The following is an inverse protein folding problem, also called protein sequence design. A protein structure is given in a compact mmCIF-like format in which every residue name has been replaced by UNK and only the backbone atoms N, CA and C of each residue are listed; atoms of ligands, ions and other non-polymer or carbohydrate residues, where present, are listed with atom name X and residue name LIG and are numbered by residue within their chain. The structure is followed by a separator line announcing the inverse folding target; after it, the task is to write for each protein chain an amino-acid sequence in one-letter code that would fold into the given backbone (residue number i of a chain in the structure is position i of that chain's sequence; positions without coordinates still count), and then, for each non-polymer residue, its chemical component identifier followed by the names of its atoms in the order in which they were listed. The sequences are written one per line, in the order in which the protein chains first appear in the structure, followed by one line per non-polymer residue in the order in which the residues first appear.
data_IF_435480096678
#
_entry.id   IF_435480096678
#
_cell.length_a   1.000
_cell.length_b   1.000
_cell.length_c   1.000
_cell.angle_alpha   90.00
_cell.angle_beta   90.00
_cell.angle_gamma   90.00
#
_symmetry.space_group_name_H-M   'P 1'
#
loop_
_entity.id
_entity.type
_entity.pdbx_description
1 polymer ?
#
# COMPACT_ATOMS: atom_id res chain seq x y z
N UNK A 1 0.51 28.40 -3.21
CA UNK A 1 -1.12 28.57 -2.62
C UNK A 1 -0.64 29.00 -1.11
N UNK A 2 -2.01 30.55 -0.90
CA UNK A 2 -1.95 30.79 0.17
C UNK A 2 -3.19 29.94 0.83
N UNK A 3 -2.96 29.55 1.80
CA UNK A 3 -3.66 28.56 2.64
C UNK A 3 -3.24 26.84 2.75
N UNK A 4 -2.52 26.83 1.99
CA UNK A 4 -2.01 25.42 1.82
C UNK A 4 -0.29 24.62 2.48
N UNK A 5 -0.68 24.04 3.71
CA UNK A 5 0.71 23.78 3.64
C UNK A 5 0.91 22.24 3.61
N UNK A 6 1.77 21.87 3.45
CA UNK A 6 2.58 20.19 2.71
C UNK A 6 3.53 19.99 3.66
N UNK A 7 3.42 18.63 4.53
CA UNK A 7 4.30 17.65 4.88
C UNK A 7 5.30 17.14 4.70
N UNK A 8 6.34 16.90 4.07
CA UNK A 8 6.93 16.07 3.45
C UNK A 8 8.13 15.74 4.71
N UNK A 9 7.52 14.52 5.52
CA UNK A 9 8.05 13.87 6.75
C UNK A 9 9.18 12.63 6.24
N UNK A 10 10.06 12.19 6.70
CA UNK A 10 10.49 10.99 7.15
C UNK A 10 10.24 9.99 8.26
N UNK A 11 9.44 8.85 7.34
CA UNK A 11 9.14 7.95 8.18
C UNK A 11 10.62 6.66 8.13
N UNK A 12 11.39 6.67 7.87
CA UNK A 12 12.27 5.69 7.70
C UNK A 12 13.34 5.82 9.02
N UNK A 13 13.89 4.29 9.22
CA UNK A 13 14.49 4.05 10.24
C UNK A 13 16.03 3.77 9.74
N UNK A 14 16.53 4.84 8.65
CA UNK A 14 17.85 5.06 8.30
C UNK A 14 18.95 5.03 9.39
N UNK A 15 18.77 6.03 10.18
CA UNK A 15 19.66 6.39 11.37
C UNK A 15 20.32 5.17 12.06
N UNK A 16 18.92 4.13 12.53
CA UNK A 16 19.03 2.58 12.75
C UNK A 16 19.93 1.82 12.49
N UNK A 17 19.96 1.80 10.85
CA UNK A 17 20.57 1.03 9.78
C UNK A 17 21.88 0.54 9.86
N UNK A 18 22.18 -0.12 10.03
CA UNK A 18 24.00 -0.90 9.57
C UNK A 18 24.07 -2.10 8.55
N UNK A 19 25.25 -1.11 7.97
CA UNK A 19 25.98 -1.99 6.81
C UNK A 19 25.78 -3.94 6.76
N UNK A 20 25.39 -4.05 8.94
CA UNK A 20 25.94 -5.55 9.16
C UNK A 20 24.93 -6.20 9.02
N UNK A 21 24.14 -5.48 9.07
CA UNK A 21 22.72 -6.08 9.27
C UNK A 21 21.58 -6.34 7.82
N UNK A 22 21.05 -6.77 7.81
CA UNK A 22 20.12 -6.67 6.76
C UNK A 22 18.75 -5.59 6.96
N UNK A 23 18.50 -4.45 5.89
CA UNK A 23 17.95 -3.02 6.24
C UNK A 23 16.41 -3.05 6.87
N UNK A 24 16.54 -2.28 7.61
CA UNK A 24 15.06 -1.61 8.56
C UNK A 24 13.82 -1.78 7.55
N UNK A 25 13.41 -2.33 7.29
CA UNK A 25 11.87 -2.48 6.44
C UNK A 25 10.65 -1.26 7.04
N UNK A 26 10.60 -1.56 8.27
CA UNK A 26 9.50 -0.73 9.01
C UNK A 26 9.76 0.94 9.17
N UNK A 27 9.02 1.30 9.31
CA UNK A 27 8.23 3.13 9.37
C UNK A 27 8.38 3.25 10.78
N UNK A 28 8.91 5.18 10.94
CA UNK A 28 8.05 5.68 12.17
C UNK A 28 8.88 7.09 12.57
N UNK A 29 7.80 7.69 12.97
CA UNK A 29 8.27 8.79 13.60
C UNK A 29 8.54 8.74 14.78
N UNK A 30 10.27 9.49 15.24
CA UNK A 30 10.46 9.67 16.24
C UNK A 30 9.65 10.23 17.35
N UNK A 31 10.22 10.21 18.77
CA UNK A 31 9.55 11.70 19.87
C UNK A 31 9.46 12.59 19.23
N UNK A 32 10.49 13.56 19.04
CA UNK A 32 10.73 14.79 18.63
C UNK A 32 10.08 15.00 17.26
N UNK A 33 10.16 14.25 16.12
CA UNK A 33 9.38 13.82 15.05
C UNK A 33 7.89 14.40 15.69
N UNK A 34 7.44 14.02 16.30
CA UNK A 34 6.07 13.45 16.43
C UNK A 34 5.08 14.95 16.98
N UNK A 35 6.49 15.36 18.31
CA UNK A 35 6.14 16.31 18.75
C UNK A 35 5.90 17.93 17.97
N UNK A 36 7.21 18.13 16.97
CA UNK A 36 6.73 19.02 15.78
C UNK A 36 6.05 18.66 14.87
N UNK A 37 5.48 17.56 14.00
CA UNK A 37 4.57 17.67 13.67
C UNK A 37 3.00 17.85 14.35
N UNK A 38 2.87 17.78 15.45
CA UNK A 38 1.90 18.09 16.46
C UNK A 38 2.15 19.63 16.39
N UNK A 39 2.84 20.35 16.79
CA UNK A 39 3.01 21.69 16.79
C UNK A 39 2.72 22.57 15.89
N UNK A 40 3.36 21.41 14.23
CA UNK A 40 2.80 22.47 13.05
C UNK A 40 1.23 22.32 12.63
N UNK A 41 0.45 21.18 12.93
CA UNK A 41 -0.99 20.84 12.89
C UNK A 41 -1.60 21.54 14.02
N UNK A 42 -1.51 22.53 14.98
CA UNK A 42 -1.87 23.27 15.99
C UNK A 42 -2.02 24.29 15.16
N UNK A 43 -0.41 24.52 15.15
CA UNK A 43 -0.22 26.28 14.17
C UNK A 43 -1.16 26.70 12.95
N UNK A 44 -1.07 25.77 11.95
CA UNK A 44 -1.98 25.16 10.78
C UNK A 44 -3.67 25.31 11.02
N UNK A 45 -3.72 24.64 11.65
CA UNK A 45 -5.32 24.66 12.33
C UNK A 45 -5.45 26.38 12.88
N UNK A 46 -4.78 26.77 13.60
CA UNK A 46 -4.79 27.98 14.20
C UNK A 46 -5.05 29.19 13.29
N UNK A 47 -4.39 29.11 11.76
CA UNK A 47 -4.04 29.70 11.04
C UNK A 47 -5.17 29.55 9.72
N UNK A 48 -6.08 28.61 10.14
CA UNK A 48 -7.06 28.17 9.10
C UNK A 48 -6.31 27.44 7.55
N UNK A 49 -5.19 26.92 8.28
CA UNK A 49 -4.71 26.50 6.63
C UNK A 49 -5.03 24.88 6.81
N UNK A 50 -5.13 24.49 5.53
CA UNK A 50 -5.07 22.91 4.94
C UNK A 50 -4.12 22.43 5.00
N UNK A 51 -3.63 21.44 5.28
CA UNK A 51 -2.55 20.13 5.83
C UNK A 51 -2.71 18.90 5.10
N UNK A 52 -1.80 18.60 3.93
CA UNK A 52 -1.97 17.74 3.16
C UNK A 52 -0.45 16.89 3.54
N UNK A 53 0.35 15.50 4.02
CA UNK A 53 1.30 14.60 4.15
C UNK A 53 1.86 13.96 3.08
N UNK A 54 2.95 13.80 3.39
CA UNK A 54 3.88 12.43 2.48
C UNK A 54 4.73 12.03 2.76
N UNK A 55 4.97 10.56 3.54
CA UNK A 55 5.87 9.72 3.68
C UNK A 55 6.01 8.27 3.21
N UNK A 56 6.75 7.79 3.71
CA UNK A 56 6.47 6.46 2.86
C UNK A 56 5.87 5.47 2.81
N UNK A 57 5.86 5.28 4.64
CA UNK A 57 4.80 3.71 4.85
C UNK A 57 3.89 3.78 4.68
N UNK A 58 2.43 3.18 4.83
CA UNK A 58 1.13 3.33 5.09
C UNK A 58 0.96 4.07 6.42
N UNK A 59 0.16 4.63 6.43
CA UNK A 59 -0.67 5.61 7.75
C UNK A 59 -2.29 4.82 7.93
N UNK A 60 -2.71 3.81 6.87
CA UNK A 60 -4.26 3.33 6.75
C UNK A 60 -4.25 1.89 6.22
N UNK A 61 -4.50 0.74 7.01
CA UNK A 61 -4.69 -0.51 6.03
C UNK A 61 -5.36 -0.37 4.77
N UNK A 62 -4.32 -0.97 3.70
CA UNK A 62 -4.51 -1.02 2.48
C UNK A 62 -5.73 -2.24 2.08
N UNK A 63 -5.64 -3.09 2.90
CA UNK A 63 -6.20 -4.59 2.84
C UNK A 63 -6.89 -4.93 4.24
N UNK A 64 -7.98 -5.73 4.32
CA UNK A 64 -8.56 -6.36 5.49
C UNK A 64 -7.08 -7.32 6.02
N UNK A 65 -6.36 -6.94 7.10
CA UNK A 65 -5.48 -7.39 8.01
C UNK A 65 -4.19 -7.35 7.67
N UNK A 66 -3.92 -6.02 6.47
CA UNK A 66 -2.36 -5.69 6.16
C UNK A 66 -1.50 -5.80 7.44
N UNK A 67 -2.08 -5.05 8.60
CA UNK A 67 -1.09 -5.09 9.76
C UNK A 67 -0.85 -5.85 10.65
N UNK A 68 -1.44 -7.10 9.87
CA UNK A 68 -1.43 -8.68 10.37
C UNK A 68 -0.03 -9.67 9.77
N UNK A 69 -0.41 -9.50 8.78
CA UNK A 69 -0.26 -9.98 7.12
C UNK A 69 1.43 -9.07 7.04
N UNK A 70 1.33 -7.60 6.88
CA UNK A 70 2.59 -7.07 6.49
C UNK A 70 2.70 -6.10 7.54
N UNK A 71 2.76 -5.87 8.87
CA UNK A 71 3.12 -4.98 9.84
C UNK A 71 3.85 -3.98 9.36
N UNK A 72 5.43 -4.54 8.58
CA UNK A 72 6.42 -3.65 8.45
C UNK A 72 5.88 -2.48 7.17
N UNK A 73 5.09 -2.48 6.80
CA UNK A 73 4.46 -1.87 5.34
C UNK A 73 3.79 -0.38 6.36
N UNK A 74 3.70 -0.29 7.50
CA UNK A 74 2.61 0.09 7.93
C UNK A 74 3.03 1.16 9.17
N UNK A 75 3.54 2.15 9.21
CA UNK A 75 4.14 3.23 10.10
C UNK A 75 3.79 3.08 11.69
N UNK A 76 5.00 2.58 12.61
CA UNK A 76 4.79 2.28 13.83
C UNK A 76 3.65 3.54 14.13
N UNK A 77 2.89 2.60 15.13
CA UNK A 77 1.55 3.10 15.37
C UNK A 77 0.65 3.59 14.64
N UNK A 78 0.55 3.42 13.93
CA UNK A 78 -0.48 4.22 12.36
C UNK A 78 -1.63 4.28 13.14
N UNK A 79 -2.37 3.60 13.63
CA UNK A 79 -3.97 3.99 14.73
C UNK A 79 -3.65 5.11 15.28
N UNK A 80 -2.92 5.53 16.04
CA UNK A 80 -2.44 6.56 16.91
C UNK A 80 -2.36 7.98 15.91
N UNK A 81 -1.16 7.92 14.73
CA UNK A 81 -1.04 8.79 14.44
C UNK A 81 -2.03 9.21 12.87
N UNK A 82 -2.54 8.12 12.51
CA UNK A 82 -4.00 8.16 11.92
C UNK A 82 -5.30 9.51 12.50
N UNK A 83 -5.66 8.93 13.90
CA UNK A 83 -6.05 9.41 14.61
C UNK A 83 -5.84 11.39 14.67
N UNK A 84 -4.75 11.44 14.97
CA UNK A 84 -3.89 12.66 15.28
C UNK A 84 -4.43 13.31 14.15
N UNK A 85 -3.96 12.84 12.97
CA UNK A 85 -4.16 13.85 11.74
C UNK A 85 -5.68 13.71 11.43
N UNK A 86 -6.36 13.43 11.69
CA UNK A 86 -8.17 13.36 11.73
C UNK A 86 -8.14 14.24 12.46
N UNK A 87 -7.90 14.53 13.60
CA UNK A 87 -8.15 15.03 14.57
C UNK A 87 -7.78 16.68 13.84
N UNK A 88 -6.80 16.92 13.58
CA UNK A 88 -5.92 17.92 13.19
C UNK A 88 -6.70 18.45 11.60
N UNK A 89 -7.67 17.92 11.15
CA UNK A 89 -8.20 18.12 9.95
C UNK A 89 -7.12 17.88 8.63
N UNK A 90 -5.86 17.15 8.83
CA UNK A 90 -5.33 16.41 8.07
C UNK A 90 -6.54 15.71 6.92
N UNK A 91 -6.64 15.75 5.62
CA UNK A 91 -7.65 15.27 5.24
C UNK A 91 -6.83 13.77 4.03
N UNK A 92 -5.63 14.19 3.02
CA UNK A 92 -5.12 13.29 2.30
C UNK A 92 -3.54 13.17 2.77
N UNK A 93 -3.05 11.86 3.03
CA UNK A 93 -1.52 11.71 2.84
C UNK A 93 -1.38 10.39 2.10
N UNK A 94 -0.35 10.96 1.53
CA UNK A 94 0.29 10.46 0.38
C UNK A 94 1.34 9.67 0.68
N UNK A 95 1.40 8.09 0.04
CA UNK A 95 2.27 7.11 0.75
C UNK A 95 2.42 6.43 -0.09
N UNK A 96 3.51 5.01 -0.33
CA UNK A 96 4.55 4.49 -1.17
C UNK A 96 4.52 2.85 0.18
N UNK A 97 5.68 2.15 -0.38
CA UNK A 97 6.56 1.51 0.28
C UNK A 97 5.47 -0.42 0.12
N UNK A 98 4.71 0.06 -0.06
CA UNK A 98 3.40 -1.61 -0.43
C UNK A 98 4.13 -1.25 -1.93
N UNK A 99 4.17 -0.68 -2.73
CA UNK A 99 4.37 -0.40 -4.02
C UNK A 99 2.69 -0.78 -4.74
N UNK A 100 1.68 -1.25 -3.63
CA UNK A 100 0.15 -0.96 -4.46
C UNK A 100 -0.41 0.25 -4.99
N UNK A 101 -1.02 0.32 -5.59
CA UNK A 101 -1.83 1.18 -6.22
C UNK A 101 -3.27 1.48 -5.91
N UNK A 102 -3.22 1.83 -4.07
CA UNK A 102 -4.56 1.83 -3.20
C UNK A 102 -4.54 3.12 -2.92
N UNK A 103 -5.74 3.48 -2.78
CA UNK A 103 -6.27 4.14 -1.69
C UNK A 103 -7.80 3.73 -0.55
N UNK A 104 -6.79 3.92 0.18
CA UNK A 104 -7.40 3.47 2.03
C UNK A 104 -8.56 4.80 2.80
N UNK A 105 -9.39 4.49 2.71
CA UNK A 105 -9.98 5.94 4.16
C UNK A 105 -10.37 5.33 5.30
N UNK A 106 -10.52 6.33 6.41
CA UNK A 106 -10.48 5.81 7.63
C UNK A 106 -11.63 7.14 8.51
N UNK A 107 -12.56 7.32 8.56
CA UNK A 107 -13.31 8.11 9.65
C UNK A 107 -12.99 8.38 11.54
N UNK A 108 -12.71 9.31 11.71
CA UNK A 108 -12.50 9.40 12.83
C UNK A 108 -13.41 10.72 13.36
N UNK A 109 -14.54 10.29 14.02
CA UNK A 109 -15.38 11.59 14.83
C UNK A 109 -15.27 12.21 13.75
N UNK A 110 -16.64 11.81 12.61
CA UNK A 110 -17.23 12.46 11.58
C UNK A 110 -16.04 12.97 10.54
N UNK A 111 -14.65 13.10 10.87
CA UNK A 111 -13.53 13.67 10.27
C UNK A 111 -12.70 12.12 8.97
N UNK A 112 -13.12 12.74 7.91
CA UNK A 112 -12.19 11.55 7.03
C UNK A 112 -10.77 11.80 6.74
N UNK A 113 -9.77 10.85 7.07
CA UNK A 113 -8.62 10.70 6.72
C UNK A 113 -8.71 10.14 5.33
N UNK A 114 -7.88 10.17 4.33
CA UNK A 114 -7.82 9.55 3.23
C UNK A 114 -6.09 9.10 3.33
N UNK A 115 -5.63 7.59 2.94
CA UNK A 115 -4.09 7.19 2.09
C UNK A 115 -3.89 6.74 1.30
N UNK A 116 -3.21 7.77 0.38
CA UNK A 116 -3.35 7.81 -1.15
C UNK A 116 -1.45 6.94 -1.30
N UNK A 117 -1.70 5.72 -1.64
CA UNK A 117 -0.80 4.64 -1.41
C UNK A 117 -0.63 4.94 -3.16
N UNK A 118 0.48 5.24 -3.74
CA UNK A 118 0.86 5.65 -5.11
C UNK A 118 1.93 4.00 -5.21
N UNK A 119 1.64 3.40 -6.17
CA UNK A 119 2.06 2.36 -6.67
C UNK A 119 4.06 2.11 -7.41
N UNK A 120 4.62 1.42 -7.44
CA UNK A 120 6.21 1.79 -7.57
C UNK A 120 6.15 1.92 -9.01
N UNK A 121 7.32 2.57 -9.33
CA UNK A 121 7.45 3.13 -11.10
C UNK A 121 8.34 1.54 -11.96
N UNK A 122 8.76 0.69 -10.39
CA UNK A 122 9.89 -0.23 -10.94
C UNK A 122 8.62 -1.75 -10.84
N UNK A 123 7.22 -2.29 -10.39
CA UNK A 123 6.73 -2.86 -10.23
C UNK A 123 5.21 -2.30 -11.68
N UNK A 124 4.65 -3.33 -12.04
CA UNK A 124 3.79 -3.15 -12.86
C UNK A 124 2.61 -3.08 -12.20
N UNK A 125 1.70 -1.71 -12.82
CA UNK A 125 1.65 -1.44 -13.92
C UNK A 125 2.59 -0.35 -14.51
N UNK A 126 3.74 0.16 -13.20
CA UNK A 126 4.46 1.61 -12.52
C UNK A 126 3.40 2.81 -13.22
N UNK A 127 2.87 2.83 -12.26
CA UNK A 127 2.01 3.73 -12.10
C UNK A 127 2.23 5.12 -11.59
N UNK A 128 2.03 6.22 -11.85
CA UNK A 128 2.03 7.64 -11.18
C UNK A 128 0.72 8.82 -11.00
N UNK A 129 0.62 9.28 -10.49
CA UNK A 129 -0.42 10.01 -10.17
C UNK A 129 -0.42 11.77 -10.40
N UNK A 130 -1.49 11.83 -10.88
CA UNK A 130 -1.91 13.89 -10.99
C UNK A 130 -3.25 13.70 -9.54
N UNK A 131 -2.85 14.86 -9.08
CA UNK A 131 -3.87 15.48 -8.11
C UNK A 131 -3.68 16.78 -8.50
N UNK A 132 -5.37 17.13 -9.08
CA UNK A 132 -5.87 18.89 -8.97
C UNK A 132 -6.25 19.00 -7.67
N UNK A 133 -6.15 19.82 -6.98
CA UNK A 133 -6.81 20.39 -6.08
C UNK A 133 -7.70 21.51 -6.44
N UNK A 134 -9.24 21.34 -6.33
CA UNK A 134 -9.96 22.87 -6.73
C UNK A 134 -11.31 22.58 -6.06
N UNK A 135 -11.76 23.72 -5.62
CA UNK A 135 -13.24 24.18 -5.35
C UNK A 135 -13.38 22.89 -3.84
N UNK A 136 -12.40 23.03 -2.79
CA UNK A 136 -12.58 21.61 -1.76
C UNK A 136 -12.62 20.63 -2.48
N UNK A 137 -12.02 20.18 -3.59
CA UNK A 137 -12.05 18.74 -4.07
C UNK A 137 -10.73 18.40 -4.42
N UNK A 138 -10.43 17.61 -4.37
CA UNK A 138 -9.00 16.75 -5.10
C UNK A 138 -9.49 15.72 -6.33
N UNK A 139 -8.76 15.58 -7.28
CA UNK A 139 -8.91 15.06 -8.39
C UNK A 139 -8.18 14.32 -8.60
N UNK A 140 -7.89 13.26 -7.96
CA UNK A 140 -6.91 12.25 -8.41
C UNK A 140 -6.97 11.19 -9.85
N UNK A 141 -5.82 11.24 -10.36
CA UNK A 141 -6.11 10.24 -11.93
C UNK A 141 -4.88 9.53 -11.51
N UNK A 142 -4.77 8.26 -11.80
CA UNK A 142 -3.60 7.37 -11.96
C UNK A 142 -3.33 7.18 -13.54
N UNK A 143 -1.60 7.51 -14.10
CA UNK A 143 -1.70 7.01 -15.24
C UNK A 143 -0.66 6.26 -14.82
N UNK A 144 0.06 5.41 -16.39
CA UNK A 144 0.83 4.09 -16.12
C UNK A 144 2.24 4.94 -17.34
N UNK A 145 3.36 4.67 -16.59
CA UNK A 145 4.58 4.31 -17.83
C UNK A 145 3.90 3.41 -18.69
N UNK A 146 3.96 3.60 -19.89
CA UNK A 146 3.73 2.89 -20.74
C UNK A 146 4.64 2.47 -22.09
N UNK A 147 5.99 3.33 -22.01
CA UNK A 147 6.97 2.95 -22.58
C UNK A 147 8.78 3.23 -22.04
N UNK A 148 9.13 2.56 -22.28
CA UNK A 148 10.84 3.24 -21.85
C UNK A 148 11.88 2.84 -23.24
N UNK A 149 12.45 4.09 -23.73
CA UNK A 149 13.55 3.62 -24.71
C UNK A 149 14.39 2.16 -24.44
N UNK A 150 14.57 1.64 -24.04
CA UNK A 150 15.62 0.70 -23.61
C UNK A 150 14.59 -0.92 -23.57
N UNK A 151 13.54 -0.92 -23.43
CA UNK A 151 12.39 -2.00 -23.54
C UNK A 151 11.67 -1.72 -24.37
N UNK A 152 11.66 -3.06 -25.36
CA UNK A 152 10.37 -3.19 -26.14
C UNK A 152 9.57 -4.09 -25.88
N UNK A 153 8.03 -3.31 -26.05
CA UNK A 153 7.34 -3.54 -25.18
C UNK A 153 6.74 -3.84 -23.62
N UNK A 154 7.52 -2.39 -23.03
CA UNK A 154 7.54 -2.25 -21.36
C UNK A 154 6.61 -2.80 -20.97
N UNK A 155 5.44 -2.75 -21.30
CA UNK A 155 4.36 -2.81 -20.32
C UNK A 155 4.09 -4.70 -20.12
N UNK A 156 4.38 -5.46 -21.21
CA UNK A 156 4.76 -7.19 -20.66
C UNK A 156 5.67 -7.64 -20.39
N UNK A 157 6.72 -7.08 -20.62
CA UNK A 157 8.49 -6.87 -19.96
C UNK A 157 7.76 -6.72 -18.09
N UNK A 158 7.17 -5.75 -17.62
CA UNK A 158 7.10 -5.12 -16.40
C UNK A 158 5.93 -6.14 -15.91
N UNK A 159 5.00 -6.32 -16.50
CA UNK A 159 3.85 -7.53 -15.77
C UNK A 159 4.78 -8.67 -15.67
N UNK A 160 5.74 -9.39 -16.65
CA UNK A 160 6.01 -10.50 -16.17
C UNK A 160 7.01 -10.04 -15.38
N UNK A 161 7.86 -9.52 -15.53
CA UNK A 161 9.09 -9.20 -14.38
C UNK A 161 8.33 -9.12 -12.83
N UNK A 162 7.16 -8.29 -12.85
CA UNK A 162 6.60 -8.59 -10.96
C UNK A 162 5.85 -9.66 -10.51
N UNK A 163 5.13 -10.18 -11.79
CA UNK A 163 4.64 -11.67 -11.69
C UNK A 163 5.62 -12.71 -11.51
N UNK A 164 6.74 -12.94 -11.94
CA UNK A 164 7.91 -13.19 -11.47
C UNK A 164 8.36 -13.34 -10.31
N UNK A 165 8.41 -12.04 -9.84
CA UNK A 165 8.90 -11.35 -8.58
C UNK A 165 8.28 -12.03 -7.38
N UNK A 166 7.36 -11.85 -7.63
CA UNK A 166 6.22 -12.63 -6.69
C UNK A 166 6.13 -14.14 -6.56
N UNK A 167 6.01 -14.57 -7.48
CA UNK A 167 5.84 -16.13 -7.82
C UNK A 167 7.39 -17.15 -6.53
N UNK A 168 8.45 -16.07 -6.95
CA UNK A 168 9.69 -16.31 -6.37
C UNK A 168 9.69 -15.83 -5.41
N UNK A 169 9.53 -14.77 -4.57
CA UNK A 169 9.17 -14.77 -3.08
C UNK A 169 8.18 -15.62 -2.25
N UNK A 170 7.01 -15.48 -3.12
CA UNK A 170 6.07 -16.50 -2.92
C UNK A 170 6.55 -18.17 -2.53
N UNK A 171 7.57 -18.96 -3.14
CA UNK A 171 8.04 -19.79 -3.45
C UNK A 171 9.34 -19.92 -2.21
N UNK A 172 9.72 -18.65 -2.08
CA UNK A 172 10.89 -18.57 -1.17
C UNK A 172 10.18 -18.36 0.50
N UNK A 173 8.70 -17.86 0.44
CA UNK A 173 8.55 -18.08 1.82
C UNK A 173 7.66 -19.42 1.75
N UNK A 174 7.76 -20.05 1.26
CA UNK A 174 6.33 -21.42 1.14
C UNK A 174 8.24 -22.68 1.45
N UNK A 175 9.21 -22.36 1.07
CA UNK A 175 10.22 -22.69 1.54
C UNK A 175 10.84 -23.22 2.74
N UNK A 176 10.31 -21.79 3.91
CA UNK A 176 10.91 -22.13 5.00
C UNK A 176 9.23 -23.27 5.85
N UNK A 177 8.84 -23.19 4.74
CA UNK A 177 7.05 -23.78 5.68
C UNK A 177 7.33 -25.46 5.15
N UNK A 178 8.52 -26.16 4.20
CA UNK A 178 9.31 -27.39 3.65
C UNK A 178 7.97 -27.59 2.95
N UNK A 179 7.14 -26.55 1.97
CA UNK A 179 6.39 -27.12 0.87
C UNK A 179 7.07 -27.68 -0.07
N UNK A 180 6.28 -29.00 -0.90
CA UNK A 180 7.10 -29.47 -2.15
C UNK A 180 7.25 -28.46 -3.16
N UNK A 181 7.77 -28.48 -3.96
CA UNK A 181 7.81 -28.01 -5.40
C UNK A 181 6.87 -28.11 -5.91
N UNK A 182 5.93 -29.28 -6.00
CA UNK A 182 5.16 -29.55 -6.87
C UNK A 182 3.90 -28.27 -6.36
N UNK A 183 3.56 -28.22 -5.00
CA UNK A 183 2.51 -28.03 -4.09
C UNK A 183 2.61 -26.44 -4.32
N UNK A 184 4.12 -25.54 -4.08
CA UNK A 184 4.34 -24.75 -4.61
C UNK A 184 4.71 -23.83 -5.97
N UNK A 185 4.21 -24.46 -7.06
CA UNK A 185 3.72 -24.33 -8.42
C UNK A 185 2.31 -24.52 -8.45
N UNK A 186 1.33 -25.07 -7.86
CA UNK A 186 0.59 -25.23 -7.60
C UNK A 186 -0.09 -23.53 -6.81
N UNK A 187 0.76 -22.98 -5.81
CA UNK A 187 0.36 -22.18 -4.66
C UNK A 187 0.64 -20.37 -5.34
N UNK A 188 2.24 -20.85 -5.92
CA UNK A 188 2.55 -19.34 -5.93
C UNK A 188 1.78 -18.36 -7.42
N UNK A 189 1.12 -19.27 -7.97
CA UNK A 189 0.39 -18.14 -9.13
C UNK A 189 -0.74 -17.74 -8.32
N UNK A 190 -1.38 -18.06 -7.63
CA UNK A 190 -2.59 -17.90 -7.18
C UNK A 190 -2.25 -16.42 -6.41
N UNK A 191 -0.97 -16.85 -5.20
CA UNK A 191 -0.09 -15.79 -4.36
C UNK A 191 -0.16 -14.17 -5.42
N UNK A 192 1.06 -14.39 -6.34
CA UNK A 192 1.26 -13.38 -7.51
C UNK A 192 0.26 -12.93 -8.20
N UNK A 193 -0.87 -13.47 -8.57
CA UNK A 193 -2.60 -12.55 -9.09
C UNK A 193 -3.22 -11.61 -8.23
N UNK A 194 -2.84 -11.92 -6.47
CA UNK A 194 -3.54 -11.53 -5.83
C UNK A 194 -2.90 -10.34 -5.66
N UNK A 195 -1.55 -10.27 -5.61
CA UNK A 195 -0.68 -8.96 -5.43
C UNK A 195 -0.73 -8.11 -6.73
N UNK A 196 -0.87 -9.14 -7.75
CA UNK A 196 -0.65 -8.13 -9.31
C UNK A 196 -2.19 -7.07 -9.37
N UNK A 197 -2.81 -8.12 -8.67
CA UNK A 197 -4.70 -7.32 -8.91
C UNK A 197 -3.90 -6.29 -7.64
N UNK A 198 -3.70 -6.12 -6.83
CA UNK A 198 -3.57 -5.41 -5.69
C UNK A 198 -2.16 -4.04 -6.35
N UNK A 199 -1.61 -4.18 -7.40
CA UNK A 199 -0.32 -3.45 -7.21
C UNK A 199 -1.21 -2.37 -9.02
N UNK A 200 -2.51 -3.03 -9.23
CA UNK A 200 -2.82 -2.50 -10.28
C UNK A 200 -4.30 -1.12 -9.85
N UNK A 201 -4.45 -1.81 -8.95
CA UNK A 201 -5.92 -1.14 -7.91
C UNK A 201 -6.58 -1.33 -8.54
N UNK A 202 -7.99 -1.01 -7.63
CA UNK A 202 -9.74 -0.97 -8.11
C UNK A 202 -9.55 -2.85 -8.17
N UNK A 203 -9.20 -3.59 -7.11
CA UNK A 203 -8.92 -5.30 -7.20
C UNK A 203 -10.45 -5.74 -7.12
N UNK A 204 -10.99 -6.26 -8.32
CA UNK A 204 -12.40 -6.87 -8.83
C UNK A 204 -12.11 -8.31 -9.03
N UNK A 205 -12.07 -9.65 -8.38
CA UNK A 205 -11.83 -10.95 -8.81
C UNK A 205 -12.80 -11.12 -10.32
N UNK A 206 -12.68 -11.63 -11.28
CA UNK A 206 -13.63 -11.91 -12.69
C UNK A 206 -14.47 -13.16 -12.35
N UNK A 207 -15.83 -12.30 -12.41
CA UNK A 207 -17.21 -13.70 -11.69
C UNK A 207 -16.90 -15.07 -12.27
N UNK A 208 -16.58 -15.32 -11.14
CA UNK A 208 -16.79 -16.80 -11.47
C UNK A 208 -14.73 -17.73 -11.08
N UNK A 209 -14.13 -16.42 -10.65
CA UNK A 209 -12.59 -16.67 -10.93
C UNK A 209 -12.18 -17.35 -9.51
N UNK A 210 -11.12 -18.40 -9.95
CA UNK A 210 -11.26 -18.78 -8.42
C UNK A 210 -9.42 -18.34 -7.46
N UNK A 211 -9.80 -17.78 -6.78
CA UNK A 211 -8.61 -16.78 -5.61
C UNK A 211 -8.12 -17.79 -5.19
N UNK A 212 -8.09 -19.27 -4.70
CA UNK A 212 -7.18 -20.19 -4.04
C UNK A 212 -7.53 -21.44 -4.68
N UNK A 213 -6.43 -22.48 -4.92
CA UNK A 213 -6.55 -23.70 -5.37
C UNK A 213 -7.66 -24.67 -4.61
N UNK A 214 -7.76 -25.59 -5.16
CA UNK A 214 -8.43 -26.74 -4.55
C UNK A 214 -7.64 -27.33 -3.80
N UNK A 215 -7.80 -27.33 -2.12
CA UNK A 215 -6.79 -27.86 -1.26
C UNK A 215 -6.72 -29.85 -1.66
N UNK A 216 -7.74 -30.41 -2.35
CA UNK A 216 -7.66 -31.77 -2.70
C UNK A 216 -5.93 -31.67 -3.46
N UNK A 217 -5.75 -31.11 -4.39
CA UNK A 217 -4.65 -31.03 -4.99
C UNK A 217 -3.19 -31.00 -4.13
N UNK A 218 -3.55 -29.80 -3.17
CA UNK A 218 -2.57 -29.99 -2.32
C UNK A 218 -1.53 -31.62 -1.33
N UNK A 219 -0.37 -31.22 -1.07
CA UNK A 219 0.06 -32.25 0.03
C UNK A 219 -0.13 -31.64 1.28
N UNK A 220 0.13 -32.10 2.42
CA UNK A 220 -0.06 -31.59 3.49
C UNK A 220 0.37 -30.42 4.17
N UNK A 221 1.83 -30.09 3.39
CA UNK A 221 2.54 -28.51 3.89
C UNK A 221 1.78 -27.54 2.85
N UNK A 222 1.58 -27.80 1.57
CA UNK A 222 0.80 -27.08 0.70
C UNK A 222 -0.41 -26.51 1.55
N UNK A 223 -1.00 -27.42 1.84
CA UNK A 223 -2.40 -27.31 2.70
C UNK A 223 -2.18 -26.04 4.09
N UNK A 224 -1.29 -26.60 4.81
CA UNK A 224 -1.19 -25.67 6.09
C UNK A 224 -1.12 -24.28 5.51
N UNK A 225 0.20 -24.05 4.65
CA UNK A 225 0.43 -22.86 4.32
C UNK A 225 -1.10 -22.25 3.82
N UNK A 226 -1.77 -22.77 3.10
CA UNK A 226 -2.79 -22.26 2.14
C UNK A 226 -4.06 -21.95 3.30
N UNK A 227 -4.10 -23.21 4.09
CA UNK A 227 -5.16 -22.54 5.65
C UNK A 227 -4.47 -21.73 6.16
N UNK A 228 -3.01 -21.30 6.75
CA UNK A 228 -2.76 -19.79 7.19
C UNK A 228 -2.51 -19.00 6.11
N UNK A 229 -2.45 -18.63 5.24
CA UNK A 229 -2.18 -17.53 4.58
C UNK A 229 -3.47 -17.09 3.41
N UNK A 230 -4.75 -17.76 3.52
CA UNK A 230 -6.04 -18.03 2.85
C UNK A 230 -6.22 -16.86 2.70
N UNK A 231 -6.67 -16.14 4.06
CA UNK A 231 -7.20 -14.99 4.54
C UNK A 231 -6.10 -13.51 3.58
N UNK A 232 -5.10 -13.74 3.92
CA UNK A 232 -4.35 -13.00 2.80
C UNK A 232 -5.00 -12.53 1.75
N UNK A 233 -4.31 -14.01 0.79
CA UNK A 233 -4.78 -14.21 -0.64
C UNK A 233 -6.28 -13.73 -0.62
N UNK A 234 -7.30 -13.66 -0.08
CA UNK A 234 -8.58 -13.31 0.23
C UNK A 234 -8.74 -11.69 -0.33
N UNK A 235 -8.29 -11.27 1.08
CA UNK A 235 -8.71 -10.29 1.28
C UNK A 235 -7.74 -9.57 0.50
N UNK A 236 -6.31 -9.16 -0.21
CA UNK A 236 -6.13 -8.39 -1.08
C UNK A 236 -7.29 -8.32 -2.61
N UNK A 237 -7.78 -9.56 -2.81
CA UNK A 237 -8.77 -9.13 -3.86
C UNK A 237 -10.06 -8.63 -3.37
N UNK A 238 -10.14 -8.04 -1.88
CA UNK A 238 -11.35 -7.33 -1.71
C UNK A 238 -10.76 -5.81 -1.52
N UNK A 239 -10.98 -4.95 -2.22
CA UNK A 239 -10.88 -3.42 -2.28
C UNK A 239 -11.42 -2.55 -1.17
N UNK A 240 -10.92 -2.34 -0.41
CA UNK A 240 -11.29 -1.26 0.57
C UNK A 240 -11.89 -0.22 -0.70
N UNK A 241 -12.65 1.18 0.33
CA UNK A 241 -13.21 2.47 0.01
C UNK A 241 -11.79 3.33 0.24
N UNK A 242 -12.16 4.02 -0.65
CA UNK A 242 -12.68 4.78 -2.40
C UNK A 242 -12.18 3.80 -3.41
N UNK A 243 -12.69 4.10 -4.41
CA UNK A 243 -11.65 3.26 -5.71
C UNK A 243 -10.04 4.30 -5.73
N UNK A 244 -9.90 3.49 -5.98
CA UNK A 244 -8.24 3.67 -6.35
C UNK A 244 -7.86 4.40 -7.26
N UNK A 245 -7.90 4.38 -9.00
CA UNK A 245 -7.40 4.63 -9.64
C UNK A 245 -7.83 6.25 -10.29
N UNK A 246 -8.74 6.25 -10.06
CA UNK A 246 -10.15 7.71 -10.55
C UNK A 246 -10.57 7.93 -9.58
N UNK A 247 -10.96 8.88 -8.75
CA UNK A 247 -11.19 9.86 -8.36
C UNK A 247 -11.62 11.30 -7.72
N UNK A 248 -12.74 11.64 -7.24
CA UNK A 248 -13.09 12.94 -6.91
C UNK A 248 -13.26 12.54 -5.08
N UNK A 249 -11.82 13.25 -4.45
CA UNK A 249 -12.75 13.41 -3.07
C UNK A 249 -13.24 14.90 -2.70
N UNK A 250 -14.26 14.87 -1.67
CA UNK A 250 -14.79 15.71 -1.73
C UNK A 250 -14.53 16.30 -0.05
N UNK A 251 -14.00 17.43 0.17
CA UNK A 251 -14.13 18.02 1.62
C UNK A 251 -14.77 18.37 2.10
N UNK A 252 -15.73 18.65 2.98
CA UNK A 252 -16.69 18.88 3.91
C UNK A 252 -16.17 19.92 4.42
#
# INVERSE_FOLDING_TARGET
MEGLWIFGLDSTRFPENSMKKDPIVDGKFYPQTLQWIEANLIEANRQGKAVIAFFHHGILEHYTGNATFYPEYLIENFQAIAKMFAFYNVRMVFTGHFHANDISMQEFNGKVLYDIETGSLVSAPSPYRFVTLKDNKAFITTSIVKEIPSVQDFQTFATEYTKNGFEVLGKAVMDKFFVSKKDQNILAPYISSAFIAHYMGDEMPQKDQKLIPDSKELGMFGKLVLHKKRDLIINIWHDLKPQDNNIVLEFK
#
